data_IF_579388579812
#
_entry.id   IF_579388579812
#
_cell.length_a   1.000
_cell.length_b   1.000
_cell.length_c   1.000
_cell.angle_alpha   90.00
_cell.angle_beta   90.00
_cell.angle_gamma   90.00
#
_symmetry.space_group_name_H-M   'P 1'
#
loop_
_entity.id
_entity.type
_entity.pdbx_description
1 polymer ?
#
# COMPACT_ATOMS: atom_id res chain seq x y z
N UNK A 1 -2.82 -1.01 -19.12
CA UNK A 1 -2.85 -0.28 -18.22
C UNK A 1 -1.83 0.46 -17.96
N UNK A 2 -0.75 -0.17 -17.33
CA UNK A 2 0.90 0.72 -17.32
C UNK A 2 1.04 1.70 -18.36
N UNK A 3 1.17 0.98 -19.37
CA UNK A 3 1.68 2.18 -21.06
C UNK A 3 0.92 3.23 -20.63
N UNK A 4 -0.44 3.23 -20.13
CA UNK A 4 -1.46 4.92 -20.75
C UNK A 4 -0.93 5.62 -19.61
N UNK A 5 -0.58 5.18 -18.32
CA UNK A 5 0.09 6.08 -17.02
C UNK A 5 1.65 6.51 -17.50
N UNK A 6 2.01 5.80 -18.27
CA UNK A 6 3.79 6.45 -18.78
C UNK A 6 3.05 7.35 -19.77
N UNK A 7 2.42 7.18 -21.09
CA UNK A 7 2.11 8.18 -21.53
C UNK A 7 1.72 9.58 -21.01
N UNK A 8 0.73 9.47 -20.27
CA UNK A 8 -0.15 10.91 -19.69
C UNK A 8 0.83 11.23 -19.04
N UNK A 9 1.77 10.68 -18.02
CA UNK A 9 2.87 11.48 -17.33
C UNK A 9 3.90 11.87 -18.59
N UNK A 10 4.54 11.16 -19.51
CA UNK A 10 5.21 12.23 -20.37
C UNK A 10 5.20 13.37 -21.01
N UNK A 11 3.29 13.04 -20.99
CA UNK A 11 2.83 14.67 -22.14
C UNK A 11 2.99 15.48 -20.70
N UNK A 12 2.05 15.16 -19.33
CA UNK A 12 2.32 16.11 -18.67
C UNK A 12 3.90 16.55 -18.15
N UNK A 13 4.48 16.07 -18.41
CA UNK A 13 6.02 16.47 -17.89
C UNK A 13 6.39 17.46 -19.05
N UNK A 14 6.23 17.09 -20.17
CA UNK A 14 6.50 18.18 -21.62
C UNK A 14 5.70 19.89 -21.11
N UNK A 15 4.29 19.25 -20.60
CA UNK A 15 3.57 21.15 -19.99
C UNK A 15 3.37 21.50 -19.08
N UNK A 16 3.72 20.56 -17.80
CA UNK A 16 3.79 21.94 -16.63
C UNK A 16 4.57 20.75 -15.78
N UNK A 17 5.56 20.88 -14.84
CA UNK A 17 5.89 20.18 -13.73
C UNK A 17 5.34 19.72 -12.40
N UNK A 18 3.86 21.08 -12.61
CA UNK A 18 2.85 20.95 -11.49
C UNK A 18 1.72 19.46 -11.73
N UNK A 19 1.51 19.41 -12.56
CA UNK A 19 0.49 18.31 -13.67
C UNK A 19 1.60 17.26 -13.16
N UNK A 20 2.54 17.29 -13.82
CA UNK A 20 3.19 16.23 -13.13
C UNK A 20 3.07 14.97 -11.79
N UNK A 21 3.35 16.12 -10.91
CA UNK A 21 2.97 15.92 -9.85
C UNK A 21 1.94 15.48 -9.19
N UNK A 22 0.94 15.51 -9.39
CA UNK A 22 -0.59 16.08 -10.02
C UNK A 22 -1.17 14.06 -9.82
N UNK A 23 -0.15 13.50 -11.55
CA UNK A 23 -0.64 12.61 -12.08
C UNK A 23 -0.09 11.73 -11.50
N UNK A 24 1.38 12.04 -10.82
CA UNK A 24 2.20 10.89 -9.93
C UNK A 24 1.53 10.61 -8.62
N UNK A 25 1.29 11.77 -7.56
CA UNK A 25 0.15 11.17 -6.37
C UNK A 25 -1.22 10.53 -7.17
N UNK A 26 -2.06 10.88 -8.04
CA UNK A 26 -3.06 9.66 -8.19
C UNK A 26 -2.94 8.64 -8.42
N UNK A 27 -2.17 8.31 -9.46
CA UNK A 27 -1.64 7.26 -9.62
C UNK A 27 -0.82 6.08 -8.55
N UNK A 28 -0.21 7.23 -7.50
CA UNK A 28 0.16 5.91 -6.17
C UNK A 28 -0.66 5.85 -5.29
N UNK A 29 -1.74 6.79 -5.29
CA UNK A 29 -3.26 6.75 -4.42
C UNK A 29 -3.55 5.22 -4.98
N UNK A 30 -4.03 4.97 -6.92
CA UNK A 30 -4.94 4.05 -6.91
C UNK A 30 -4.77 2.96 -7.16
N UNK A 31 -3.22 2.71 -7.33
CA UNK A 31 -2.10 1.36 -7.44
C UNK A 31 -2.14 1.01 -5.64
N UNK A 32 -1.83 1.88 -4.80
CA UNK A 32 -2.19 1.09 -3.52
C UNK A 32 -3.56 0.78 -3.23
N UNK A 33 -4.91 1.77 -3.56
CA UNK A 33 -6.67 1.03 -3.44
C UNK A 33 -5.84 -0.16 -4.29
N UNK A 34 -6.15 -0.32 -5.06
CA UNK A 34 -6.42 -1.33 -5.80
C UNK A 34 -5.20 -2.82 -4.95
N UNK A 35 -4.24 -3.00 -4.72
CA UNK A 35 -3.34 -3.64 -4.23
C UNK A 35 -3.99 -3.50 -2.54
N UNK A 36 -4.51 -2.92 -2.07
CA UNK A 36 -5.17 -3.14 -0.83
C UNK A 36 -5.77 -4.52 -0.59
N UNK A 37 -6.94 -4.94 -1.66
CA UNK A 37 -7.97 -6.40 -1.28
C UNK A 37 -7.05 -7.73 -1.21
N UNK A 38 -6.34 -8.14 -2.47
CA UNK A 38 -5.53 -8.76 -2.38
C UNK A 38 -4.06 -8.99 -1.95
N UNK A 39 -3.71 -8.13 -1.57
CA UNK A 39 -2.32 -8.08 -0.40
C UNK A 39 -3.18 -8.59 1.03
N UNK A 40 -4.10 -8.44 1.55
CA UNK A 40 -4.81 -8.37 2.79
C UNK A 40 -5.49 -9.97 2.40
N UNK A 41 -6.05 -10.34 1.29
CA UNK A 41 -6.36 -11.57 1.40
C UNK A 41 -5.26 -12.63 1.71
N UNK A 42 -4.28 -12.34 0.48
CA UNK A 42 -3.19 -13.23 0.79
C UNK A 42 -1.95 -13.35 2.14
N UNK A 43 -2.30 -12.26 2.64
CA UNK A 43 -1.36 -12.04 4.26
C UNK A 43 -2.21 -12.46 4.98
N UNK A 44 -3.80 -13.01 4.86
CA UNK A 44 -4.60 -13.76 5.60
C UNK A 44 -4.56 -15.04 5.74
N UNK A 45 -4.64 -15.43 4.46
CA UNK A 45 -4.63 -17.24 3.68
C UNK A 45 -2.88 -17.78 4.46
N UNK A 46 -1.98 -16.85 4.41
CA UNK A 46 -0.98 -17.17 5.25
C UNK A 46 -0.88 -17.53 6.05
N UNK A 47 -1.27 -16.57 6.87
CA UNK A 47 -1.68 -16.46 8.49
C UNK A 47 -2.19 -18.34 9.14
N UNK A 48 -3.30 -18.16 8.21
CA UNK A 48 -4.46 -19.56 8.77
C UNK A 48 -3.46 -20.69 8.21
N UNK A 49 -2.60 -20.45 7.13
CA UNK A 49 -2.17 -21.94 6.69
C UNK A 49 -1.13 -22.06 7.74
N UNK A 50 -0.10 -21.21 8.13
CA UNK A 50 0.85 -20.86 9.52
C UNK A 50 -0.52 -21.56 10.77
N UNK A 51 -1.42 -21.01 11.54
CA UNK A 51 -2.22 -21.69 12.28
C UNK A 51 -2.58 -22.99 11.98
N UNK A 52 -2.59 -23.69 11.25
CA UNK A 52 -3.52 -25.10 10.54
C UNK A 52 -2.14 -26.02 11.19
N UNK A 53 -0.82 -25.61 10.75
CA UNK A 53 0.44 -26.38 10.40
C UNK A 53 1.46 -25.82 11.80
N UNK A 54 1.35 -24.54 12.53
CA UNK A 54 1.89 -24.62 13.46
C UNK A 54 1.16 -23.77 14.52
N UNK A 55 1.58 -24.85 16.05
CA UNK A 55 0.78 -24.39 17.29
C UNK A 55 0.75 -22.93 17.72
N UNK A 56 2.03 -22.36 17.56
CA UNK A 56 2.03 -20.69 17.29
C UNK A 56 2.54 -20.36 16.27
N UNK A 57 1.81 -19.09 15.74
CA UNK A 57 2.22 -18.38 14.59
C UNK A 57 2.48 -17.10 15.32
N UNK A 58 3.75 -16.60 14.96
CA UNK A 58 4.68 -15.32 15.29
C UNK A 58 3.42 -14.08 15.58
N UNK A 59 2.98 -14.15 16.69
CA UNK A 59 2.16 -12.68 16.86
C UNK A 59 2.58 -11.29 16.18
N UNK A 60 3.29 -10.75 15.79
CA UNK A 60 3.95 -10.44 14.86
C UNK A 60 3.04 -10.17 13.55
N UNK A 61 3.04 -10.97 12.76
CA UNK A 61 2.47 -11.60 11.72
C UNK A 61 1.32 -11.39 11.86
N UNK A 62 0.66 -11.71 12.98
CA UNK A 62 -1.30 -11.67 12.75
C UNK A 62 -1.49 -10.72 13.04
N UNK A 63 -0.50 -9.50 14.35
CA UNK A 63 -1.06 -8.48 14.34
C UNK A 63 -0.78 -7.58 12.64
N UNK A 64 0.53 -7.68 12.25
CA UNK A 64 0.46 -7.37 11.19
C UNK A 64 -0.75 -7.30 9.55
N UNK A 65 -1.24 -8.97 10.24
CA UNK A 65 -2.41 -9.13 9.25
C UNK A 65 -3.78 -8.36 9.29
N UNK A 66 -3.91 -7.83 10.80
CA UNK A 66 -4.85 -7.13 11.34
C UNK A 66 -5.19 -5.55 10.99
N UNK A 67 -3.79 -5.07 10.86
CA UNK A 67 -3.52 -3.91 11.18
C UNK A 67 -3.27 -3.50 9.45
N UNK A 68 -2.72 -4.19 8.80
CA UNK A 68 -2.47 -3.68 6.95
C UNK A 68 -3.94 -3.06 6.43
N UNK A 69 -4.94 -3.65 6.61
CA UNK A 69 -6.87 -3.67 6.14
C UNK A 69 -6.74 -1.98 6.64
N UNK A 70 -6.86 -2.25 7.86
CA UNK A 70 -6.97 -1.14 8.66
C UNK A 70 -6.40 0.37 8.40
N UNK A 71 -4.97 0.32 8.19
CA UNK A 71 -3.95 1.35 8.09
C UNK A 71 -4.42 1.69 6.56
N UNK A 72 -4.34 0.85 5.45
CA UNK A 72 -4.82 0.17 4.32
C UNK A 72 -6.21 1.65 4.23
N UNK A 73 -7.15 1.05 4.51
CA UNK A 73 -8.58 2.07 4.42
C UNK A 73 -7.97 3.25 5.13
N UNK A 74 -7.54 3.77 6.16
CA UNK A 74 -7.07 4.75 7.06
C UNK A 74 -6.58 6.17 5.88
N UNK A 75 -5.04 5.22 5.29
CA UNK A 75 -4.30 5.80 4.67
C UNK A 75 -5.17 6.52 2.95
N UNK A 76 -6.02 5.27 2.68
CA UNK A 76 -7.19 5.97 1.50
C UNK A 76 -7.87 6.81 1.76
N UNK A 77 -9.05 6.80 2.82
CA UNK A 77 -9.53 8.08 3.19
C UNK A 77 -8.75 9.53 3.50
N UNK A 78 -7.45 9.14 4.11
CA UNK A 78 -6.39 10.49 4.58
C UNK A 78 -6.00 11.03 3.24
N UNK A 79 -5.65 10.46 2.24
CA UNK A 79 -5.13 10.43 1.17
C UNK A 79 -5.59 11.77 0.06
N UNK A 80 -6.94 11.14 -0.02
CA UNK A 80 -8.08 11.80 -1.07
C UNK A 80 -7.79 13.16 -0.65
N UNK A 81 -8.39 14.10 0.94
CA UNK A 81 -8.44 15.43 1.16
C UNK A 81 -6.75 16.11 0.95
N UNK A 82 -5.73 15.05 1.33
CA UNK A 82 -4.93 15.70 1.23
C UNK A 82 -4.00 15.94 -0.53
N UNK A 83 -4.95 15.11 -1.52
CA UNK A 83 -4.63 15.23 -2.68
C UNK A 83 -5.38 16.76 -3.25
N UNK A 84 -6.94 16.79 -2.43
CA UNK A 84 -7.86 17.71 -3.10
C UNK A 84 -6.99 19.09 -2.56
N UNK A 85 -6.06 19.17 -1.45
CA UNK A 85 -5.51 20.37 -0.99
C UNK A 85 -4.13 20.21 -1.70
N UNK A 86 -3.84 19.92 -3.01
CA UNK A 86 -2.81 19.95 -3.36
C UNK A 86 -1.28 19.72 -2.29
N UNK A 87 -1.51 18.99 -0.85
CA UNK A 87 -0.69 18.05 -0.87
C UNK A 87 0.15 17.07 -1.34
N UNK A 88 0.62 16.73 -2.75
CA UNK A 88 0.65 15.95 -3.69
C UNK A 88 1.89 14.72 -2.75
N UNK A 89 3.02 15.11 -2.21
CA UNK A 89 4.13 14.46 -1.64
C UNK A 89 3.30 13.55 -0.45
N UNK A 90 2.73 14.43 0.87
CA UNK A 90 1.94 14.11 1.47
C UNK A 90 0.96 12.96 1.51
N UNK A 91 -0.52 13.11 0.35
CA UNK A 91 -0.77 12.23 -0.11
C UNK A 91 -0.43 10.72 -0.61
N UNK A 92 0.81 10.59 -1.40
CA UNK A 92 1.45 10.04 -1.67
C UNK A 92 2.64 8.74 -0.46
N UNK A 93 2.88 9.05 0.42
CA UNK A 93 3.08 9.17 1.60
C UNK A 93 2.22 8.23 2.42
N UNK A 94 0.65 9.35 2.65
CA UNK A 94 -0.25 8.57 3.30
C UNK A 94 -0.34 7.12 2.53
N UNK A 95 -0.84 7.24 1.56
CA UNK A 95 -1.26 6.05 0.50
C UNK A 95 -0.44 4.53 0.58
N UNK A 96 0.93 5.06 0.87
CA UNK A 96 2.41 4.19 0.66
C UNK A 96 2.54 3.58 2.18
N UNK A 97 1.64 4.17 3.30
CA UNK A 97 1.63 3.94 4.92
C UNK A 97 1.48 2.37 5.02
N UNK A 98 1.05 1.80 4.05
CA UNK A 98 0.44 0.41 4.37
C UNK A 98 1.21 -0.82 4.28
N UNK A 99 2.47 -0.13 2.66
CA UNK A 99 3.34 -1.13 2.73
C UNK A 99 4.19 -1.53 3.94
N UNK A 100 4.50 -0.52 4.53
CA UNK A 100 5.23 -0.69 5.88
C UNK A 100 4.54 -1.80 6.62
N UNK A 101 3.47 -2.18 6.69
CA UNK A 101 2.39 -3.27 6.91
C UNK A 101 3.11 -4.83 6.56
N UNK A 102 2.95 -4.53 5.49
CA UNK A 102 3.52 -5.52 4.25
C UNK A 102 4.73 -6.52 4.83
N UNK A 103 5.84 -5.27 4.67
CA UNK A 103 7.63 -5.25 5.03
C UNK A 103 7.75 -5.99 6.46
N UNK A 104 6.90 -5.39 7.40
CA UNK A 104 6.85 -6.34 8.98
C UNK A 104 6.26 -7.48 8.83
N UNK A 105 4.98 -7.40 8.02
CA UNK A 105 4.96 -8.72 7.84
C UNK A 105 5.91 -9.91 7.78
N UNK A 106 6.16 -9.89 6.45
CA UNK A 106 7.62 -10.55 5.74
C UNK A 106 8.70 -10.45 7.10
N UNK A 107 9.16 -9.74 7.31
CA UNK A 107 10.38 -10.04 8.30
C UNK A 107 9.98 -10.31 9.34
N UNK A 108 9.08 -10.51 9.86
CA UNK A 108 8.34 -11.27 10.79
C UNK A 108 8.71 -12.38 10.55
N UNK A 109 8.10 -13.09 9.60
CA UNK A 109 8.12 -14.17 8.80
C UNK A 109 9.30 -14.87 8.54
N UNK A 110 10.02 -13.80 8.37
CA UNK A 110 12.28 -14.62 8.25
C UNK A 110 12.14 -14.74 9.39
N UNK A 111 12.10 -13.42 9.86
CA UNK A 111 12.67 -13.68 11.49
C UNK A 111 12.46 -14.85 12.44
N UNK A 112 11.26 -15.30 12.49
CA UNK A 112 10.40 -16.77 12.67
C UNK A 112 11.02 -17.83 11.82
N UNK A 113 10.96 -18.09 11.02
CA UNK A 113 11.86 -19.17 9.99
C UNK A 113 13.41 -19.57 10.13
N UNK A 114 13.95 -18.52 10.75
CA UNK A 114 15.57 -18.78 10.85
C UNK A 114 15.68 -19.05 12.47
#
# INVERSE_FOLDING_TARGET
MFNHFKQELRDARKADPRVEEQLRARNVILVCAAAIAPLTALMWIAILLLWDNVGDPPSMMTDAGLLYPVLSLAGATLAMPLHKRRHYFGASLIAALPLLAVVAFLVSAVRWAL
#
